data_IF_889046774075
#
_entry.id   IF_889046774075
#
_cell.length_a   1.000
_cell.length_b   1.000
_cell.length_c   1.000
_cell.angle_alpha   90.00
_cell.angle_beta   90.00
_cell.angle_gamma   90.00
#
_symmetry.space_group_name_H-M   'P 1'
#
loop_
_entity.id
_entity.type
_entity.pdbx_description
1 polymer ?
#
# COMPACT_ATOMS: atom_id res chain seq x y z
N UNK A 1 13.39 -0.84 3.70
CA UNK A 1 13.04 0.15 2.96
C UNK A 1 11.59 0.46 3.54
N UNK A 2 11.03 1.34 3.54
CA UNK A 2 9.72 1.47 4.28
C UNK A 2 9.17 3.37 3.79
N UNK A 3 7.80 3.75 3.40
CA UNK A 3 7.94 4.95 2.68
C UNK A 3 6.72 5.11 4.45
N UNK A 4 7.27 6.37 4.10
CA UNK A 4 6.77 7.33 5.97
C UNK A 4 6.23 8.61 5.46
N UNK A 5 4.29 8.88 5.59
CA UNK A 5 3.93 9.82 5.28
C UNK A 5 4.16 11.12 6.52
N UNK A 6 4.15 11.83 5.27
CA UNK A 6 4.30 13.27 6.67
C UNK A 6 2.64 13.78 7.42
N UNK A 7 1.76 13.20 6.64
CA UNK A 7 0.22 13.77 7.37
C UNK A 7 -0.49 12.44 7.26
N UNK A 8 -0.93 12.30 8.44
CA UNK A 8 -1.96 10.30 8.20
C UNK A 8 -3.26 10.85 7.46
N UNK A 9 -3.40 9.10 7.13
CA UNK A 9 -4.59 9.65 5.96
C UNK A 9 -5.73 9.97 7.14
N UNK A 10 -6.61 10.40 6.81
CA UNK A 10 -7.80 10.63 7.01
C UNK A 10 -9.27 10.57 6.29
N UNK A 11 -10.72 10.58 6.68
CA UNK A 11 -11.41 11.02 5.89
C UNK A 11 -12.20 11.86 4.72
N UNK A 12 -10.68 13.11 5.14
CA UNK A 12 -11.22 14.43 4.67
C UNK A 12 -9.87 14.17 3.09
N UNK A 13 -8.23 13.66 3.54
CA UNK A 13 -7.68 13.19 2.33
C UNK A 13 -6.96 12.12 1.69
N UNK A 14 -7.90 11.15 2.37
CA UNK A 14 -7.72 9.72 1.97
C UNK A 14 -8.27 9.25 0.13
N UNK A 15 -9.28 10.34 -0.61
CA UNK A 15 -9.24 10.22 -1.67
C UNK A 15 -7.74 11.15 -2.88
N UNK A 16 -7.05 11.60 -1.74
CA UNK A 16 -6.23 12.22 -3.00
C UNK A 16 -5.40 11.23 -2.94
N UNK A 17 -4.81 9.96 -2.16
CA UNK A 17 -3.94 8.78 -2.32
C UNK A 17 -5.07 7.59 -3.66
N UNK A 18 -5.35 7.79 -4.46
CA UNK A 18 -5.59 6.84 -5.70
C UNK A 18 -4.46 6.69 -6.26
N UNK A 19 -4.95 4.98 -6.90
CA UNK A 19 -3.51 4.69 -7.53
C UNK A 19 -4.77 3.85 -8.82
N UNK A 20 -4.31 4.39 -10.17
CA UNK A 20 -5.14 3.75 -10.80
C UNK A 20 -6.83 4.28 -10.86
N UNK A 21 -8.08 3.52 -11.16
CA UNK A 21 -9.40 3.42 -10.18
C UNK A 21 -9.18 3.11 -9.39
N UNK A 22 -8.27 3.05 -8.15
CA UNK A 22 -8.93 2.45 -6.95
C UNK A 22 -8.86 3.60 -6.03
N UNK A 23 -9.91 3.43 -5.21
CA UNK A 23 -9.80 4.86 -4.01
C UNK A 23 -9.01 3.53 -2.26
N UNK A 24 -8.39 4.52 -1.78
CA UNK A 24 -8.72 4.34 -0.32
C UNK A 24 -9.74 3.89 0.47
N UNK A 25 -9.96 2.86 1.23
CA UNK A 25 -10.97 2.72 1.77
C UNK A 25 -10.65 2.43 3.58
N UNK A 26 -11.43 2.82 3.98
CA UNK A 26 -10.83 2.80 5.36
C UNK A 26 -11.53 0.88 5.53
N UNK A 27 -10.18 0.36 6.22
CA UNK A 27 -10.97 -1.02 6.85
C UNK A 27 -11.22 -1.26 8.00
N UNK A 28 -10.86 -0.56 8.89
CA UNK A 28 -10.82 -0.59 10.60
C UNK A 28 -10.14 1.11 10.74
N UNK A 29 -10.54 1.44 12.25
CA UNK A 29 -10.03 2.76 12.53
C UNK A 29 -8.36 3.23 11.85
N UNK A 30 -8.18 4.26 11.50
CA UNK A 30 -6.53 4.44 10.85
C UNK A 30 -5.84 3.37 10.14
N UNK A 31 -6.78 2.12 9.63
CA UNK A 31 -6.56 1.64 9.09
C UNK A 31 -7.02 1.19 7.52
N UNK A 32 -6.17 2.23 6.18
CA UNK A 32 -6.61 1.95 4.63
C UNK A 32 -5.66 1.02 4.15
N UNK A 33 -6.79 0.39 3.18
CA UNK A 33 -6.36 -0.09 2.09
C UNK A 33 -6.89 -0.14 0.62
N UNK A 34 -6.09 -0.54 -0.44
CA UNK A 34 -6.59 -0.25 -1.71
C UNK A 34 -5.67 -1.52 -2.75
N UNK A 35 -6.19 -1.74 -3.72
CA UNK A 35 -5.03 -2.62 -4.73
C UNK A 35 -3.95 -2.54 -4.98
N UNK A 36 -2.87 -2.93 -4.44
CA UNK A 36 -1.95 -2.56 -5.42
C UNK A 36 -1.88 -3.74 -6.47
N UNK A 37 -2.65 -4.47 -6.93
CA UNK A 37 -2.56 -5.61 -7.30
C UNK A 37 -3.78 -6.27 -7.40
N UNK A 38 -4.69 -6.40 -8.29
CA UNK A 38 -6.09 -7.32 -8.28
C UNK A 38 -6.40 -7.48 -9.42
N UNK A 39 -6.41 -9.40 -9.99
CA UNK A 39 -6.40 -9.44 -11.41
C UNK A 39 -7.71 -10.80 -11.24
N UNK A 40 -8.84 -10.62 -11.98
CA UNK A 40 -9.31 -11.69 -11.62
C UNK A 40 -9.07 -12.98 -12.29
N UNK A 41 -9.21 -14.38 -11.50
CA UNK A 41 -8.36 -15.51 -11.82
C UNK A 41 -7.43 -15.72 -11.76
N UNK A 42 -6.59 -14.70 -11.31
CA UNK A 42 -5.03 -14.55 -10.48
C UNK A 42 -4.72 -14.95 -9.08
N UNK A 43 -3.96 -16.16 -8.45
CA UNK A 43 -4.04 -16.17 -7.41
C UNK A 43 -2.94 -15.29 -6.86
N UNK A 44 -2.69 -14.71 -7.45
CA UNK A 44 -1.60 -13.26 -6.45
C UNK A 44 -2.38 -12.14 -6.31
N UNK A 45 -2.53 -11.42 -5.57
CA UNK A 45 -3.15 -10.01 -5.24
C UNK A 45 -2.43 -9.65 -3.99
N UNK A 46 -1.98 -8.13 -4.24
CA UNK A 46 -1.23 -7.24 -3.82
C UNK A 46 -2.14 -6.16 -3.40
N UNK A 47 -2.40 -5.67 -1.82
CA UNK A 47 -2.72 -4.23 -1.28
C UNK A 47 -1.93 -3.53 -0.67
N UNK A 48 -1.81 -2.46 -1.05
CA UNK A 48 -1.89 -1.00 -0.07
C UNK A 48 -2.53 -0.95 0.94
N UNK A 49 -1.34 -0.71 2.17
CA UNK A 49 -2.16 -0.73 3.42
C UNK A 49 -1.63 0.27 4.36
N UNK A 50 -2.14 1.39 4.60
CA UNK A 50 -1.49 3.07 4.99
C UNK A 50 -2.17 2.26 6.31
N UNK A 51 -1.29 2.72 7.44
CA UNK A 51 -1.70 2.29 8.70
C UNK A 51 -0.37 3.29 10.39
N UNK A 52 -1.03 3.20 11.10
CA UNK A 52 0.19 4.04 12.03
C UNK A 52 0.58 2.79 12.66
N UNK A 53 2.02 2.89 12.87
CA UNK A 53 2.73 2.17 13.98
C UNK A 53 2.97 2.91 15.47
N UNK A 54 3.49 1.83 16.09
CA UNK A 54 4.39 2.05 17.52
C UNK A 54 4.67 3.61 17.84
N UNK A 55 5.66 4.22 16.64
CA UNK A 55 6.13 5.63 16.49
C UNK A 55 5.72 6.94 16.50
N UNK A 56 4.11 6.56 15.91
CA UNK A 56 3.37 7.61 15.99
C UNK A 56 2.91 7.96 14.43
N UNK A 57 4.37 7.02 13.64
CA UNK A 57 4.14 7.56 12.08
C UNK A 57 3.17 6.42 11.24
N UNK A 58 2.25 7.54 10.21
CA UNK A 58 1.98 6.96 9.22
C UNK A 58 2.65 6.03 8.32
N UNK A 59 2.63 4.80 8.13
CA UNK A 59 3.31 4.30 6.76
C UNK A 59 2.81 3.61 5.64
N UNK A 60 3.58 3.49 4.31
CA UNK A 60 2.86 2.74 3.05
C UNK A 60 3.43 1.13 3.29
N UNK A 61 2.25 0.36 4.06
CA UNK A 61 2.94 -1.50 3.43
C UNK A 61 2.18 -1.87 2.55
N UNK A 62 2.59 -3.38 2.35
CA UNK A 62 1.95 -4.59 1.30
C UNK A 62 1.12 -5.24 2.31
N UNK A 63 0.13 -6.18 1.60
CA UNK A 63 0.24 -7.11 2.36
C UNK A 63 -0.61 -7.92 1.14
N UNK A 64 -0.63 -9.04 0.99
CA UNK A 64 -0.74 -9.90 -0.09
C UNK A 64 -2.63 -10.39 0.62
N UNK A 65 -3.43 -10.29 -0.56
CA UNK A 65 -4.77 -10.58 -0.45
C UNK A 65 -4.90 -12.55 -0.31
N UNK A 66 -4.92 -12.96 0.68
CA UNK A 66 -5.69 -14.44 0.88
C UNK A 66 -6.78 -14.32 0.70
N UNK A 67 -7.12 -15.49 0.27
CA UNK A 67 -8.81 -16.07 -0.11
C UNK A 67 -9.46 -16.87 1.31
N UNK A 68 -10.40 -15.86 1.96
CA UNK A 68 -10.92 -16.42 2.37
C UNK A 68 -12.16 -15.88 2.30
N UNK A 69 -13.41 -17.11 2.36
CA UNK A 69 -15.14 -17.53 1.75
C UNK A 69 -15.54 -16.35 2.18
N UNK A 70 -15.71 -15.92 1.05
CA UNK A 70 -16.54 -14.67 0.35
C UNK A 70 -16.01 -12.77 1.03
N UNK A 71 -14.84 -12.92 1.61
CA UNK A 71 -14.25 -11.84 2.11
C UNK A 71 -12.60 -11.52 1.53
N UNK A 72 -12.49 -10.49 1.33
CA UNK A 72 -10.95 -10.39 1.19
C UNK A 72 -10.34 -9.91 2.66
N UNK A 73 -9.75 -11.52 2.79
CA UNK A 73 -8.72 -10.86 3.71
C UNK A 73 -7.09 -10.75 3.37
N UNK A 74 -6.51 -9.81 4.41
CA UNK A 74 -4.84 -8.90 4.41
C UNK A 74 -4.19 -10.21 4.85
N UNK A 75 -3.43 -10.91 4.18
CA UNK A 75 -2.28 -11.73 4.76
C UNK A 75 -1.46 -10.98 6.02
N UNK A 76 0.00 -11.45 6.18
CA UNK A 76 0.74 -10.61 6.60
C UNK A 76 1.56 -8.96 6.29
N UNK A 77 1.00 -8.04 6.78
CA UNK A 77 2.10 -7.10 6.08
C UNK A 77 3.71 -7.16 5.75
N UNK A 78 4.12 -6.24 5.05
CA UNK A 78 5.33 -6.45 4.15
C UNK A 78 5.70 -4.93 4.48
N UNK A 79 6.86 -4.64 4.89
CA UNK A 79 7.44 -3.30 4.19
C UNK A 79 7.59 -2.76 2.81
N UNK A 80 7.11 -1.15 2.37
CA UNK A 80 6.96 -1.13 1.35
C UNK A 80 8.13 -1.56 0.33
N UNK A 81 9.62 -2.05 0.70
CA UNK A 81 9.97 -2.60 -0.11
C UNK A 81 10.18 -3.63 -0.62
N UNK A 82 10.20 -4.60 0.59
CA UNK A 82 9.64 -5.86 -0.02
C UNK A 82 7.88 -6.21 -0.84
N UNK A 83 7.50 -5.70 -0.31
CA UNK A 83 6.02 -5.88 -1.25
C UNK A 83 6.25 -4.93 -2.80
N UNK A 84 7.43 -4.17 -2.91
CA UNK A 84 7.83 -4.13 -4.31
C UNK A 84 8.22 -5.15 -4.69
N UNK A 85 9.26 -5.50 -4.27
CA UNK A 85 9.83 -6.55 -4.89
C UNK A 85 9.43 -7.98 -4.94
N UNK A 86 8.22 -8.10 -3.96
CA UNK A 86 7.30 -9.51 -4.20
C UNK A 86 6.27 -9.15 -5.79
N UNK A 87 6.17 -7.87 -5.78
CA UNK A 87 5.33 -7.65 -7.17
C UNK A 87 6.52 -7.46 -8.36
N UNK A 88 7.54 -7.30 -8.36
CA UNK A 88 8.51 -7.20 -9.04
C UNK A 88 8.72 -9.03 -9.86
N UNK A 89 8.99 -9.69 -8.82
CA UNK A 89 9.40 -11.18 -9.27
C UNK A 89 7.66 -11.81 -9.89
N UNK A 90 6.95 -10.75 -10.00
CA UNK A 90 4.89 -11.60 -10.41
C UNK A 90 5.23 -10.67 -11.27
N UNK A 91 5.31 -9.59 -11.05
CA UNK A 91 4.46 -8.04 -12.39
C UNK A 91 5.31 -7.28 -12.04
N UNK A 92 7.00 -7.33 -12.95
CA UNK A 92 7.33 -6.46 -13.47
C UNK A 92 6.62 -5.18 -13.55
N UNK A 93 6.25 -4.97 -14.57
CA UNK A 93 5.35 -3.77 -15.47
C UNK A 93 4.58 -3.38 -14.19
N UNK A 94 3.87 -3.89 -13.75
CA UNK A 94 2.86 -3.37 -12.76
C UNK A 94 3.56 -2.93 -11.53
N UNK A 95 4.95 -3.60 -10.69
CA UNK A 95 5.96 -2.94 -9.91
C UNK A 95 5.98 -1.30 -10.16
N UNK A 96 6.75 -1.55 -11.77
CA UNK A 96 7.44 -0.24 -12.00
C UNK A 96 6.43 1.04 -11.99
N UNK A 97 5.05 0.50 -12.08
CA UNK A 97 3.90 1.84 -12.00
C UNK A 97 3.90 1.98 -10.41
N UNK A 98 3.99 1.02 -9.44
CA UNK A 98 3.08 1.08 -8.04
C UNK A 98 5.06 1.86 -7.44
N UNK A 99 5.77 1.54 -7.86
CA UNK A 99 7.49 2.58 -7.63
C UNK A 99 6.78 3.82 -8.17
N UNK A 100 6.71 3.80 -9.37
CA UNK A 100 6.60 5.28 -9.13
C UNK A 100 5.21 6.53 -8.55
N UNK A 101 4.21 5.20 -8.77
CA UNK A 101 3.44 6.32 -7.29
C UNK A 101 3.97 6.55 -6.17
N UNK A 102 4.57 5.53 -5.28
CA UNK A 102 5.14 5.38 -3.85
C UNK A 102 6.51 7.08 -4.55
N UNK A 103 7.10 7.24 -4.96
CA UNK A 103 7.75 8.44 -5.55
C UNK A 103 7.24 9.49 -6.13
N UNK A 104 5.91 9.32 -6.43
CA UNK A 104 5.29 10.72 -6.90
C UNK A 104 4.84 11.35 -5.75
N UNK A 105 4.60 10.47 -4.75
CA UNK A 105 3.77 10.79 -3.41
C UNK A 105 5.04 11.53 -2.65
N UNK A 106 6.21 11.03 -2.59
CA UNK A 106 7.64 11.41 -2.24
C UNK A 106 8.01 12.44 -2.61
N UNK A 107 8.09 12.95 -4.03
CA UNK A 107 8.27 14.17 -4.89
C UNK A 107 7.13 15.45 -4.47
N UNK A 108 5.94 15.09 -4.10
CA UNK A 108 5.17 15.91 -3.73
C UNK A 108 5.26 16.48 -2.10
N UNK A 109 6.47 16.01 -1.11
CA UNK A 109 6.60 16.12 -0.42
C UNK A 109 5.75 15.56 0.83
N UNK A 110 5.22 14.44 0.20
CA UNK A 110 4.01 13.85 1.05
C UNK A 110 4.48 13.05 2.21
N UNK A 111 5.84 12.32 1.65
CA UNK A 111 6.25 11.30 2.37
C UNK A 111 7.51 10.88 2.02
N UNK A 112 8.53 10.28 2.93
CA UNK A 112 9.37 10.06 3.19
C UNK A 112 10.25 8.65 2.90
N UNK A 113 11.40 7.92 1.85
CA UNK A 113 11.18 6.57 1.98
C UNK A 113 12.65 6.58 3.35
N UNK A 114 12.78 5.57 4.13
CA UNK A 114 13.35 5.39 5.27
C UNK A 114 14.29 4.12 5.01
N UNK A 115 15.55 3.80 5.65
CA UNK A 115 15.47 2.47 5.77
C UNK A 115 15.42 1.80 7.12
N UNK A 116 14.77 0.80 7.57
CA UNK A 116 14.36 0.33 8.88
C UNK A 116 15.62 -0.51 9.01
N UNK A 117 15.64 -0.41 10.02
CA UNK A 117 17.15 -1.21 10.63
C UNK A 117 16.36 -1.88 11.83
#
# INVERSE_FOLDING_TARGET
>A
MMLFLKTPINQQNHRDYKFDDAELRELQPGIWAMPAYLKEGDAYSLFFLFTTIDTGDMVVAFAEGEPLEKRLALGKPMTTGAGLNSLFAQQEKRAQRVLKFLNDISRADEAEWRQII
#
